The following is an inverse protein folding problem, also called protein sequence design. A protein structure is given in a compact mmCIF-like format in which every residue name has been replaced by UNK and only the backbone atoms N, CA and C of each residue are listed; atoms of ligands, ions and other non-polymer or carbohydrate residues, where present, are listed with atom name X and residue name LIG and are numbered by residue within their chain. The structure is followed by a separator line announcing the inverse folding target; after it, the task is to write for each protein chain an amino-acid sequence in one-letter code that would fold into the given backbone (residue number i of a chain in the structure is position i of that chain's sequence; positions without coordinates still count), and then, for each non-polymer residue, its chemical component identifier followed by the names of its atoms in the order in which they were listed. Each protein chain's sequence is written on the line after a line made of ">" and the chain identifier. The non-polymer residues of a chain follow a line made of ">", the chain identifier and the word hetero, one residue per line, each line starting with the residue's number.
data_IF_178907373362
#
_entry.id   IF_178907373362
#
_cell.length_a   1.000
_cell.length_b   1.000
_cell.length_c   1.000
_cell.angle_alpha   90.00
_cell.angle_beta   90.00
_cell.angle_gamma   90.00
#
_symmetry.space_group_name_H-M   'P 1'
#
loop_
_entity.id
_entity.type
_entity.pdbx_description
1 polymer ?
#
# COMPACT_ATOMS: atom_id res chain seq x y z
N UNK A 1 -3.71 16.60 67.48
CA UNK A 1 -4.45 15.98 66.42
C UNK A 1 -3.06 16.57 64.77
N UNK A 2 -3.19 15.74 64.06
CA UNK A 2 -2.12 15.71 63.60
C UNK A 2 -1.51 16.04 63.00
N UNK A 3 0.11 16.75 62.75
CA UNK A 3 0.99 17.64 61.88
C UNK A 3 1.06 16.89 60.47
N UNK A 4 0.40 17.66 59.33
CA UNK A 4 1.16 16.97 57.95
C UNK A 4 2.61 17.30 57.73
N UNK A 5 3.43 16.73 57.54
CA UNK A 5 4.56 16.10 57.62
C UNK A 5 4.60 16.34 55.63
N UNK A 6 4.76 17.29 54.64
CA UNK A 6 4.42 17.21 53.28
C UNK A 6 6.04 15.96 53.33
N UNK A 7 5.75 15.50 52.88
CA UNK A 7 7.12 14.39 52.12
C UNK A 7 7.16 14.62 50.63
N UNK A 8 8.48 15.42 50.44
CA UNK A 8 8.72 14.85 49.31
C UNK A 8 9.44 13.63 48.72
N UNK A 9 8.48 12.94 48.25
CA UNK A 9 8.88 11.45 47.85
C UNK A 9 8.12 11.36 46.08
N UNK A 10 9.06 10.98 45.61
CA UNK A 10 8.75 10.56 44.05
C UNK A 10 8.25 10.84 43.05
N UNK A 11 9.09 11.95 42.43
CA UNK A 11 9.01 12.15 40.82
C UNK A 11 9.01 10.26 40.14
N UNK A 12 8.24 9.77 40.12
CA UNK A 12 8.92 8.50 39.43
C UNK A 12 7.50 8.16 38.68
N UNK A 13 6.69 8.38 37.98
CA UNK A 13 5.70 6.93 37.35
C UNK A 13 5.07 7.73 36.14
N UNK A 14 5.75 8.63 35.21
CA UNK A 14 5.84 8.45 33.54
C UNK A 14 6.53 7.86 33.05
N UNK A 15 6.81 6.65 32.93
CA UNK A 15 8.21 5.84 32.01
C UNK A 15 7.65 4.49 31.68
N UNK A 16 7.50 3.86 30.38
CA UNK A 16 7.04 2.77 29.75
C UNK A 16 5.56 2.31 29.29
N UNK A 17 5.04 3.61 28.61
CA UNK A 17 4.26 2.87 27.33
C UNK A 17 4.43 3.50 26.16
N UNK A 18 5.80 4.04 25.88
CA UNK A 18 6.34 3.87 24.67
C UNK A 18 7.19 2.80 23.91
N UNK A 19 6.60 1.80 24.02
CA UNK A 19 7.02 0.59 23.14
C UNK A 19 6.08 0.86 22.12
N UNK A 20 6.25 1.96 21.21
CA UNK A 20 5.97 1.65 19.83
C UNK A 20 6.86 0.90 19.01
N UNK A 21 6.47 -0.82 19.58
CA UNK A 21 6.92 -1.94 18.72
C UNK A 21 6.70 -1.26 17.53
N UNK A 22 7.99 -1.72 16.11
CA UNK A 22 7.83 -1.75 15.06
C UNK A 22 5.83 -1.90 14.37
N UNK A 23 5.06 -0.74 14.16
CA UNK A 23 3.84 -1.38 14.12
C UNK A 23 3.58 -1.84 12.59
N UNK A 24 3.60 -3.26 12.76
CA UNK A 24 3.62 -3.80 11.24
C UNK A 24 1.96 -3.57 11.40
N UNK A 25 1.55 -2.85 9.88
CA UNK A 25 0.49 -2.75 8.98
C UNK A 25 -0.43 -3.94 9.49
N UNK A 26 -1.36 -3.99 9.94
CA UNK A 26 -2.67 -4.91 10.33
C UNK A 26 -3.56 -4.67 9.49
N UNK A 27 -4.50 -5.46 9.29
CA UNK A 27 -5.57 -5.52 8.45
C UNK A 27 -6.32 -4.06 8.07
N UNK A 28 -6.62 -3.87 9.59
CA UNK A 28 -7.48 -2.88 9.51
C UNK A 28 -6.95 -1.61 9.24
N UNK A 29 -5.97 -1.26 9.55
CA UNK A 29 -5.11 0.18 9.31
C UNK A 29 -4.55 0.16 7.54
N UNK A 30 -4.51 -0.82 7.17
CA UNK A 30 -4.08 -1.12 5.58
C UNK A 30 -5.79 -0.38 4.49
N UNK A 31 -6.66 -1.30 5.48
CA UNK A 31 -7.99 -1.08 5.02
C UNK A 31 -8.08 0.29 4.74
N UNK A 32 -8.53 0.92 6.12
CA UNK A 32 -8.64 2.70 5.89
C UNK A 32 -7.75 3.20 5.14
N UNK A 33 -6.60 2.85 5.21
CA UNK A 33 -5.71 3.96 4.17
C UNK A 33 -6.16 3.41 3.02
N UNK A 34 -6.06 2.53 2.42
CA UNK A 34 -6.67 2.26 1.50
C UNK A 34 -8.06 3.29 0.81
N UNK A 35 -9.55 2.90 1.78
CA UNK A 35 -10.34 3.40 1.58
C UNK A 35 -11.00 4.83 1.36
N UNK A 36 -9.16 5.65 1.48
CA UNK A 36 -9.36 6.69 1.19
C UNK A 36 -9.17 6.98 -0.35
N UNK A 37 -9.15 5.56 -0.78
CA UNK A 37 -8.42 5.70 -2.51
C UNK A 37 -9.54 4.83 -3.32
N UNK A 38 -9.75 3.37 -2.94
CA UNK A 38 -10.82 2.90 -3.20
C UNK A 38 -11.89 2.38 -2.46
N UNK A 39 -13.18 2.34 -3.26
CA UNK A 39 -14.11 1.88 -2.77
C UNK A 39 -14.49 -0.20 -2.02
N UNK A 40 -13.46 0.07 -1.68
CA UNK A 40 -13.34 -1.15 -0.73
C UNK A 40 -14.97 -2.01 -0.31
N UNK A 41 -14.65 -3.60 -0.54
CA UNK A 41 -15.90 -4.35 0.16
C UNK A 41 -15.15 -5.60 0.82
N UNK A 42 -15.06 -6.79 1.20
CA UNK A 42 -14.75 -8.01 1.85
C UNK A 42 -13.32 -8.20 1.85
N UNK A 43 -12.76 -8.42 2.77
CA UNK A 43 -11.17 -8.85 3.13
C UNK A 43 -10.73 -10.26 1.77
N UNK A 44 -10.38 -10.50 0.90
CA UNK A 44 -10.09 -11.86 -0.05
C UNK A 44 -9.25 -12.03 0.94
N UNK A 45 -8.17 -11.95 1.37
CA UNK A 45 -6.61 -12.32 1.50
C UNK A 45 -6.10 -10.92 2.24
N UNK A 46 -5.76 -11.07 3.16
CA UNK A 46 -4.25 -10.33 4.25
C UNK A 46 -3.60 -11.31 4.86
N UNK A 47 -1.93 -11.05 4.73
CA UNK A 47 -0.99 -11.41 5.73
C UNK A 47 0.00 -10.52 5.45
N UNK A 48 0.54 -10.46 6.66
CA UNK A 48 1.36 -8.85 7.14
C UNK A 48 3.00 -10.48 7.73
N UNK A 49 3.57 -10.27 7.60
CA UNK A 49 4.79 -10.65 8.20
C UNK A 49 6.35 -9.31 8.34
N UNK A 50 7.21 -10.15 8.63
CA UNK A 50 8.26 -9.01 9.45
C UNK A 50 9.08 -8.18 7.97
N UNK A 51 8.80 -8.60 6.56
CA UNK A 51 9.37 -8.49 5.80
C UNK A 51 8.09 -7.98 4.02
N UNK A 52 7.13 -8.31 4.48
CA UNK A 52 5.89 -7.86 3.58
C UNK A 52 4.84 -7.95 4.23
N UNK A 53 4.21 -7.35 3.40
CA UNK A 53 2.66 -6.98 3.02
C UNK A 53 1.57 -7.62 2.34
N UNK A 54 0.72 -8.27 1.89
CA UNK A 54 -0.15 -8.34 1.12
C UNK A 54 -1.60 -8.51 1.24
N UNK A 55 -2.56 -7.53 0.77
CA UNK A 55 -3.97 -7.87 0.94
C UNK A 55 -4.31 -8.01 -0.36
N UNK A 56 -5.52 -8.37 -0.31
CA UNK A 56 -6.69 -8.46 -1.77
C UNK A 56 -8.13 -8.13 -1.14
N UNK A 57 -8.56 -7.11 -1.68
CA UNK A 57 -9.77 -6.53 -1.08
C UNK A 57 -10.62 -6.85 -2.35
N UNK A 58 -12.09 -7.13 -1.88
CA UNK A 58 -13.37 -7.32 -3.32
C UNK A 58 -13.40 -5.07 -3.49
N UNK A 59 -13.49 -4.60 -4.46
CA UNK A 59 -13.82 -2.96 -4.71
C UNK A 59 -15.87 -3.83 -4.84
N UNK A 60 -16.16 -2.77 -4.37
CA UNK A 60 -17.55 -2.06 -4.55
C UNK A 60 -18.13 -0.94 -5.61
N UNK A 61 -16.67 -0.73 -6.52
CA UNK A 61 -17.03 0.02 -7.82
C UNK A 61 -15.88 0.25 -8.45
N UNK A 62 -16.13 0.76 -9.71
CA UNK A 62 -14.71 0.91 -9.98
C UNK A 62 -13.70 2.32 -10.53
N UNK A 63 -14.29 3.28 -9.12
CA UNK A 63 -13.55 4.32 -9.73
C UNK A 63 -11.79 4.55 -8.42
N UNK A 64 -11.86 5.22 -8.75
CA UNK A 64 -10.39 5.55 -7.72
C UNK A 64 -10.53 6.66 -7.53
N UNK A 65 -10.51 7.19 -6.19
CA UNK A 65 -11.14 8.12 -5.16
C UNK A 65 -9.96 9.40 -5.95
N UNK A 66 -11.05 10.70 -5.77
CA UNK A 66 -9.95 12.17 -6.20
C UNK A 66 -8.88 12.36 -5.75
N UNK A 67 -8.56 11.66 -4.48
CA UNK A 67 -7.46 12.19 -4.18
C UNK A 67 -6.10 11.23 -4.11
N UNK A 68 -6.18 10.32 -5.12
CA UNK A 68 -5.19 9.66 -5.77
C UNK A 68 -5.57 10.11 -7.47
N UNK A 69 -4.20 11.41 -8.41
CA UNK A 69 -4.40 11.33 -9.55
C UNK A 69 -4.35 10.06 -10.76
N UNK A 70 -5.51 9.90 -11.31
CA UNK A 70 -4.96 9.24 -12.16
C UNK A 70 -4.93 9.35 -13.62
N UNK A 71 -3.62 9.13 -14.38
CA UNK A 71 -2.82 9.54 -14.99
C UNK A 71 -2.74 8.57 -16.24
N UNK A 72 -2.56 9.11 -17.45
CA UNK A 72 -2.35 8.26 -19.04
C UNK A 72 -1.55 7.88 -19.02
N UNK A 73 -0.32 8.17 -18.72
CA UNK A 73 1.22 7.81 -18.90
C UNK A 73 2.12 7.77 -18.39
N UNK A 74 2.90 7.29 -18.03
CA UNK A 74 4.41 6.79 -16.95
C UNK A 74 5.04 8.30 -17.05
N UNK A 75 5.52 9.03 -17.79
CA UNK A 75 5.83 10.69 -17.84
C UNK A 75 4.82 11.16 -16.53
N UNK A 76 3.49 11.05 -17.00
CA UNK A 76 2.65 11.70 -16.35
C UNK A 76 2.67 11.36 -14.71
N UNK A 77 2.44 9.89 -14.37
CA UNK A 77 2.54 9.32 -13.17
C UNK A 77 3.97 10.14 -12.16
N UNK A 78 4.78 10.03 -13.23
CA UNK A 78 6.43 10.56 -12.50
C UNK A 78 6.60 11.96 -12.38
N UNK A 79 5.76 12.60 -13.17
CA UNK A 79 5.29 14.07 -12.58
C UNK A 79 4.48 14.63 -11.43
N UNK A 80 2.89 13.23 -11.58
CA UNK A 80 2.16 13.01 -10.16
C UNK A 80 3.13 12.64 -8.77
N UNK A 81 3.24 11.74 -8.79
CA UNK A 81 4.17 11.18 -8.06
C UNK A 81 4.90 12.07 -6.27
N UNK A 82 6.18 13.12 -7.17
CA UNK A 82 6.80 14.05 -6.10
C UNK A 82 5.83 15.31 -5.55
N UNK A 83 4.22 15.01 -6.27
CA UNK A 83 4.06 16.43 -6.06
C UNK A 83 2.57 15.96 -5.23
N UNK A 84 2.49 15.02 -5.47
CA UNK A 84 1.00 14.27 -4.18
C UNK A 84 1.45 13.25 -3.46
N UNK A 85 2.75 12.67 -3.49
CA UNK A 85 2.97 11.48 -2.89
C UNK A 85 1.97 10.00 -3.08
N UNK A 86 1.21 10.14 -4.27
CA UNK A 86 0.74 9.11 -4.99
C UNK A 86 -0.13 9.36 -5.93
N UNK A 87 -0.09 8.45 -6.80
CA UNK A 87 -0.86 8.25 -8.29
C UNK A 87 -1.36 6.66 -8.64
N UNK A 88 -2.17 6.86 -9.59
CA UNK A 88 -2.89 5.66 -10.39
C UNK A 88 -2.59 6.00 -11.56
N UNK A 89 -2.08 4.82 -11.98
CA UNK A 89 -1.77 4.91 -13.84
C UNK A 89 -2.39 4.04 -14.59
N UNK A 90 -4.07 4.46 -15.69
CA UNK A 90 -4.51 3.95 -16.29
C UNK A 90 -4.26 4.31 -17.76
N UNK A 91 -3.15 3.25 -17.76
CA UNK A 91 -2.39 3.24 -19.26
C UNK A 91 -2.69 2.50 -20.43
N UNK A 92 -3.83 3.15 -20.75
CA UNK A 92 -4.84 2.85 -22.24
C UNK A 92 -4.05 0.85 -23.14
N UNK A 93 -4.00 -0.07 -22.87
CA UNK A 93 -3.69 -1.15 -23.04
C UNK A 93 -2.33 -1.79 -22.90
N UNK A 94 -2.06 -0.97 -21.60
CA UNK A 94 -0.91 -1.09 -20.88
C UNK A 94 -0.58 -1.93 -19.56
N UNK A 95 -0.43 -2.94 -19.97
CA UNK A 95 -0.81 -3.79 -18.26
C UNK A 95 0.84 -3.17 -17.26
N UNK A 96 0.53 -3.45 -16.12
CA UNK A 96 0.94 -2.75 -15.04
C UNK A 96 2.31 -3.78 -15.11
N UNK A 97 2.72 -4.81 -15.25
CA UNK A 97 3.86 -5.30 -14.95
C UNK A 97 5.12 -4.47 -16.43
N UNK A 98 4.45 -4.43 -17.52
CA UNK A 98 4.85 -3.32 -18.62
C UNK A 98 5.33 -2.06 -17.93
N UNK A 99 3.94 -1.58 -17.15
CA UNK A 99 4.32 -0.38 -16.38
C UNK A 99 5.27 0.01 -15.71
N UNK A 100 5.24 -1.07 -15.08
CA UNK A 100 6.65 -0.94 -13.74
C UNK A 100 7.67 -1.01 -14.33
N UNK A 101 8.15 -1.89 -15.76
CA UNK A 101 9.07 -1.88 -16.48
C UNK A 101 9.55 -0.19 -16.71
N UNK A 102 8.58 0.13 -17.80
CA UNK A 102 9.12 1.35 -18.21
C UNK A 102 9.13 2.49 -16.69
N UNK A 103 8.39 2.17 -15.61
CA UNK A 103 8.97 3.36 -15.03
C UNK A 103 10.59 3.02 -14.41
N UNK A 104 10.73 1.73 -13.72
CA UNK A 104 12.08 1.52 -13.82
C UNK A 104 13.35 1.80 -14.77
N UNK A 105 12.91 1.95 -16.29
CA UNK A 105 13.80 2.19 -17.45
C UNK A 105 13.47 4.00 -16.86
N UNK A 106 12.58 4.64 -16.93
CA UNK A 106 12.43 6.45 -16.97
C UNK A 106 12.71 6.98 -15.81
N UNK A 107 12.72 6.78 -14.26
CA UNK A 107 12.81 6.49 -13.00
C UNK A 107 13.49 5.27 -12.07
N UNK A 108 14.69 5.43 -12.14
CA UNK A 108 15.28 4.18 -11.87
C UNK A 108 14.88 3.92 -10.33
N UNK A 109 15.00 5.11 -9.27
CA UNK A 109 15.21 4.72 -8.12
C UNK A 109 13.53 4.05 -7.82
N UNK A 110 12.61 4.97 -8.12
CA UNK A 110 10.96 4.73 -8.21
C UNK A 110 10.10 3.41 -8.47
N UNK A 111 10.66 3.23 -9.54
CA UNK A 111 10.37 2.14 -10.29
C UNK A 111 10.95 1.06 -10.12
N UNK A 112 12.14 0.98 -9.46
CA UNK A 112 12.49 -0.24 -8.92
C UNK A 112 12.02 -0.65 -7.30
N UNK A 113 11.69 0.72 -6.65
CA UNK A 113 10.72 0.59 -5.08
C UNK A 113 9.74 0.00 -5.29
N UNK A 114 8.93 0.30 -6.63
CA UNK A 114 7.82 -0.52 -6.92
C UNK A 114 8.02 -1.63 -7.19
N UNK A 115 8.85 -2.39 -7.90
CA UNK A 115 9.13 -3.75 -8.04
C UNK A 115 9.29 -4.42 -7.11
N UNK A 116 10.17 -4.00 -6.63
CA UNK A 116 10.69 -4.80 -4.97
C UNK A 116 9.27 -4.59 -4.25
N UNK A 117 8.73 -3.77 -3.95
CA UNK A 117 7.39 -3.94 -3.16
C UNK A 117 6.29 -4.88 -3.53
N UNK A 118 6.39 -5.45 -4.96
CA UNK A 118 5.42 -6.24 -6.05
C UNK A 118 6.25 -7.81 -5.80
N UNK A 119 7.23 -7.93 -5.88
CA UNK A 119 8.07 -9.03 -5.72
C UNK A 119 8.19 -9.79 -4.73
N UNK A 120 8.59 -9.02 -3.42
CA UNK A 120 8.43 -9.26 -1.90
C UNK A 120 7.19 -9.62 -1.34
N UNK A 121 6.21 -8.81 -2.18
CA UNK A 121 4.82 -9.11 -1.18
C UNK A 121 4.36 -10.80 -1.38
N UNK A 122 5.06 -11.36 -2.64
CA UNK A 122 4.50 -12.42 -3.17
C UNK A 122 5.23 -13.62 -1.58
N UNK A 123 5.83 -13.13 -1.27
CA UNK A 123 6.27 -14.22 0.27
C UNK A 123 5.52 -14.52 0.80
N UNK A 124 4.20 -13.30 1.20
CA UNK A 124 3.39 -12.93 2.04
C UNK A 124 2.16 -13.66 0.89
N UNK A 125 2.09 -13.94 0.14
CA UNK A 125 0.88 -14.52 -0.57
C UNK A 125 0.99 -15.83 -0.60
N UNK A 126 -0.51 -16.61 -0.64
CA UNK A 126 -0.59 -18.10 -0.73
C UNK A 126 -0.83 -18.66 -2.13
N UNK A 127 -1.00 -19.56 -3.22
CA UNK A 127 -0.86 -20.04 -4.35
C UNK A 127 -2.42 -18.92 -4.83
N UNK A 128 -3.67 -18.83 -4.53
CA UNK A 128 -4.44 -18.38 -4.85
C UNK A 128 -4.33 -16.36 -5.15
N UNK A 129 -3.69 -16.29 -3.89
CA UNK A 129 -3.46 -14.31 -4.01
C UNK A 129 -2.67 -14.25 -4.60
N UNK A 130 -1.08 -15.62 -4.71
CA UNK A 130 -0.21 -14.89 -5.99
C UNK A 130 -0.50 -14.92 -7.12
N UNK A 131 -1.22 -16.09 -7.90
CA UNK A 131 -2.27 -16.28 -9.04
C UNK A 131 -2.58 -15.47 -9.43
N UNK A 132 -3.38 -14.73 -8.67
CA UNK A 132 -4.75 -13.53 -8.91
C UNK A 132 -3.90 -12.28 -9.04
N UNK A 133 -2.55 -12.29 -8.18
CA UNK A 133 -2.04 -11.26 -8.34
C UNK A 133 -1.04 -11.11 -9.71
N UNK A 134 -0.45 -12.13 -10.00
CA UNK A 134 -0.07 -12.37 -11.48
C UNK A 134 -0.41 -12.12 -12.77
N UNK A 135 -1.82 -12.47 -12.28
CA UNK A 135 -2.98 -11.96 -13.29
C UNK A 135 -3.62 -10.58 -13.81
N UNK A 136 -3.29 -9.96 -12.72
CA UNK A 136 -4.06 -8.50 -12.32
C UNK A 136 -2.53 -7.99 -13.15
N UNK A 137 -1.51 -8.20 -12.44
CA UNK A 137 -0.31 -7.43 -13.23
C UNK A 137 -0.43 -7.85 -14.56
N UNK A 138 -0.77 -8.62 -14.80
CA UNK A 138 -0.84 -9.15 -16.88
C UNK A 138 -1.78 -8.22 -17.58
N UNK A 139 -2.81 -8.00 -16.92
CA UNK A 139 -4.33 -7.49 -17.27
C UNK A 139 -4.07 -5.97 -18.18
N UNK A 140 -4.29 -5.63 -19.70
CA UNK A 140 -4.28 -4.53 -20.04
C UNK A 140 -5.00 -3.72 -19.43
N UNK A 141 -6.30 -3.97 -18.81
CA UNK A 141 -7.22 -3.08 -18.17
C UNK A 141 -7.05 -2.36 -16.83
N UNK A 142 -5.88 -3.22 -16.49
CA UNK A 142 -5.95 -3.28 -14.44
C UNK A 142 -4.77 -1.96 -14.24
N UNK A 143 -5.06 -0.95 -13.51
CA UNK A 143 -4.63 0.12 -13.11
C UNK A 143 -3.72 -0.07 -12.37
N UNK A 144 -2.55 0.44 -12.39
CA UNK A 144 -1.80 0.55 -11.21
C UNK A 144 -1.05 1.54 -10.36
N UNK A 145 -1.20 1.49 -9.28
CA UNK A 145 -1.23 2.60 -8.50
C UNK A 145 -0.10 2.26 -7.28
N UNK A 146 0.04 3.84 -6.92
CA UNK A 146 1.60 4.04 -6.05
C UNK A 146 1.03 4.72 -4.96
N UNK A 147 1.58 4.92 -3.79
CA UNK A 147 1.45 5.56 -2.42
C UNK A 147 2.71 5.58 -2.41
N UNK A 148 3.29 6.44 -2.43
CA UNK A 148 5.28 6.55 -1.78
C UNK A 148 5.34 6.97 -0.27
N UNK A 149 4.36 7.21 0.01
CA UNK A 149 4.45 7.85 1.93
C UNK A 149 4.60 6.28 2.34
N UNK A 150 3.61 5.56 2.33
CA UNK A 150 4.03 3.75 2.66
C UNK A 150 4.59 2.60 2.06
N UNK A 151 4.87 2.96 0.77
CA UNK A 151 6.01 2.15 -0.21
C UNK A 151 4.84 1.40 -0.85
N UNK A 152 3.34 1.53 -0.97
CA UNK A 152 2.61 0.45 -1.30
C UNK A 152 2.65 0.57 -2.32
N UNK A 153 2.54 -0.44 -3.51
CA UNK A 153 2.28 -0.70 -4.79
C UNK A 153 1.18 -1.37 -4.84
N UNK A 154 0.01 -0.91 -5.53
CA UNK A 154 -1.57 -1.48 -5.78
C UNK A 154 -1.95 -1.57 -7.03
N UNK A 155 -2.89 -2.66 -6.83
CA UNK A 155 -3.14 -3.24 -9.00
C UNK A 155 -4.58 -3.07 -8.69
N UNK A 156 -5.27 -2.27 -9.60
CA UNK A 156 -7.03 -2.40 -9.85
C UNK A 156 -7.38 -3.31 -10.70
N UNK A 157 -7.65 -4.69 -10.29
CA UNK A 157 -8.18 -5.14 -11.26
C UNK A 157 -9.76 -5.38 -11.70
N UNK A 158 -10.11 -4.03 -12.28
CA UNK A 158 -11.56 -4.04 -12.52
C UNK A 158 -12.75 -4.73 -13.28
N UNK A 159 -12.21 -5.65 -14.24
CA UNK A 159 -13.00 -7.81 -14.43
C UNK A 159 -12.97 -8.60 -13.53
N UNK A 160 -12.36 -8.25 -12.78
CA UNK A 160 -12.25 -9.55 -11.47
C UNK A 160 -12.96 -8.61 -10.24
N UNK A 161 -13.48 -7.51 -9.77
CA UNK A 161 -13.28 -6.04 -8.89
C UNK A 161 -12.55 -6.80 -7.59
N UNK A 162 -10.76 -6.36 -7.77
CA UNK A 162 -10.17 -7.29 -6.96
C UNK A 162 -9.30 -5.92 -6.52
N UNK A 163 -8.79 -5.37 -5.67
CA UNK A 163 -7.95 -4.17 -5.34
C UNK A 163 -6.55 -5.12 -4.62
N UNK A 164 -5.63 -5.59 -5.70
CA UNK A 164 -4.47 -5.99 -4.39
C UNK A 164 -3.11 -5.02 -4.10
N UNK A 165 -2.79 -5.29 -2.85
CA UNK A 165 -2.39 -4.07 -2.42
C UNK A 165 -0.86 -5.17 -1.68
N UNK A 166 0.46 -4.43 -1.90
CA UNK A 166 1.26 -5.22 -1.79
C UNK A 166 2.67 -3.72 -1.09
N UNK A 167 3.28 -4.49 -0.20
CA UNK A 167 4.88 -3.86 0.33
C UNK A 167 5.60 -4.66 0.88
N UNK A 168 7.41 -4.53 0.33
CA UNK A 168 8.14 -5.41 0.79
C UNK A 168 8.40 -4.68 2.03
N UNK A 169 9.71 -4.78 2.40
CA UNK A 169 10.97 -4.24 2.74
C UNK A 169 11.48 -3.06 2.47
N UNK A 170 11.53 -1.97 3.02
CA UNK A 170 11.90 -0.88 2.00
C UNK A 170 13.15 -0.90 2.18
#
# INVERSE_FOLDING_TARGET
>A
MRAAAFSTAMLAGVALAALAGCVREDEAAMRARLEQWFALGETAYFEARGDCVAGVFRLTGPDVGAAMPVTGSVPEMLWALPRQGRAALDAEGMPPDAALVELANEARTTGMAMRRAGLEARSCMDDGAEGAFRRALLSPEAVLAYDSESGTVMVMDTRRDLLFAARGEG
#
